data_IF_935007766398
#
_entry.id   IF_935007766398
#
_cell.length_a   1.000
_cell.length_b   1.000
_cell.length_c   1.000
_cell.angle_alpha   90.00
_cell.angle_beta   90.00
_cell.angle_gamma   90.00
#
_symmetry.space_group_name_H-M   'P 1'
#
loop_
_entity.id
_entity.type
_entity.pdbx_description
1 polymer ?
#
# COMPACT_ATOMS: atom_id res chain seq x y z
N UNK A 1 22.43 -2.98 28.62
CA UNK A 1 22.40 -3.60 27.27
C UNK A 1 21.01 -2.82 26.57
N UNK A 2 21.74 -1.47 25.44
CA UNK A 2 20.17 -1.39 24.90
C UNK A 2 19.64 -2.33 24.08
N UNK A 3 18.61 -2.59 24.11
CA UNK A 3 17.71 -3.73 23.25
C UNK A 3 16.97 -3.16 22.06
N UNK A 4 17.83 -2.16 20.87
CA UNK A 4 17.24 -2.12 20.24
C UNK A 4 18.43 -3.29 19.17
N UNK A 5 17.44 -4.09 18.45
CA UNK A 5 18.48 -4.41 17.40
C UNK A 5 18.62 -4.05 15.88
N UNK A 6 20.03 -4.19 15.66
CA UNK A 6 20.39 -3.44 14.23
C UNK A 6 20.35 -4.18 13.39
N UNK A 7 19.87 -4.25 12.03
CA UNK A 7 20.07 -4.80 10.75
C UNK A 7 20.83 -3.44 9.73
N UNK A 8 21.44 -3.74 9.94
CA UNK A 8 22.35 -3.22 8.31
C UNK A 8 21.92 -3.72 7.17
N UNK A 9 21.57 -3.22 6.35
CA UNK A 9 20.77 -3.11 4.83
C UNK A 9 22.10 -2.57 3.60
N UNK A 10 23.08 -3.51 3.07
CA UNK A 10 23.91 -3.19 2.28
C UNK A 10 23.22 -1.79 1.07
N UNK A 11 24.77 -1.21 0.68
CA UNK A 11 24.33 0.03 -0.28
C UNK A 11 23.50 -0.29 -1.56
N UNK A 12 23.45 -1.51 -2.10
CA UNK A 12 23.41 -1.74 -3.18
C UNK A 12 21.69 -2.21 -3.04
N UNK A 13 21.62 -2.57 -2.09
CA UNK A 13 19.56 -2.90 -1.55
C UNK A 13 18.97 -1.90 -0.98
N UNK A 14 19.83 -0.51 -0.45
CA UNK A 14 19.31 0.43 -0.29
C UNK A 14 19.04 1.31 -1.91
N UNK A 15 19.98 1.72 -2.70
CA UNK A 15 19.75 2.36 -3.61
C UNK A 15 18.71 1.07 -4.80
N UNK A 16 18.28 -0.23 -4.68
CA UNK A 16 17.36 -0.66 -5.38
C UNK A 16 16.08 -0.24 -5.03
N UNK A 17 15.88 -0.01 -3.87
CA UNK A 17 14.77 0.11 -2.64
C UNK A 17 14.57 2.18 -3.21
N UNK A 18 15.68 2.34 -3.44
CA UNK A 18 15.43 4.03 -3.58
C UNK A 18 15.39 4.69 -1.83
N UNK A 19 15.66 3.99 -0.86
CA UNK A 19 15.82 4.23 0.51
C UNK A 19 17.15 5.51 0.98
N UNK A 20 16.64 6.86 0.88
CA UNK A 20 17.69 7.58 1.87
C UNK A 20 17.26 7.74 3.59
N UNK A 21 18.16 8.64 4.24
CA UNK A 21 17.89 8.54 5.31
C UNK A 21 16.49 9.43 5.89
N UNK A 22 15.90 9.02 6.65
CA UNK A 22 14.64 9.42 6.94
C UNK A 22 13.59 8.56 6.57
N UNK A 23 13.71 7.80 5.50
CA UNK A 23 12.77 7.27 4.73
C UNK A 23 11.89 6.34 5.40
N UNK A 24 10.63 6.28 5.46
CA UNK A 24 9.70 5.51 6.25
C UNK A 24 10.01 4.16 5.72
N UNK A 25 10.03 2.95 5.79
CA UNK A 25 9.96 1.41 5.36
C UNK A 25 8.93 0.13 6.33
N UNK A 26 8.04 -0.52 5.78
CA UNK A 26 7.63 -1.26 6.52
C UNK A 26 8.40 -2.49 6.84
N UNK A 27 7.72 -3.01 7.47
CA UNK A 27 8.29 -4.86 7.89
C UNK A 27 7.09 -5.64 8.13
N UNK A 28 7.08 -6.57 7.57
CA UNK A 28 6.07 -7.75 7.60
C UNK A 28 6.85 -8.97 7.73
N UNK A 29 6.60 -10.28 8.25
CA UNK A 29 6.83 -11.75 8.02
C UNK A 29 5.42 -11.84 7.20
N UNK A 30 6.08 -12.80 5.82
CA UNK A 30 5.92 -13.42 4.80
C UNK A 30 6.17 -15.10 4.87
N UNK A 31 5.60 -15.57 5.18
CA UNK A 31 5.90 -17.17 4.69
C UNK A 31 7.07 -17.45 4.86
N UNK A 32 7.58 -16.86 6.52
CA UNK A 32 8.90 -16.95 7.40
C UNK A 32 9.99 -16.27 6.97
N UNK A 33 9.78 -15.42 5.55
CA UNK A 33 10.63 -14.13 5.55
C UNK A 33 10.33 -13.48 5.95
N UNK A 34 10.95 -12.03 6.61
CA UNK A 34 11.41 -11.22 6.58
C UNK A 34 11.20 -10.11 5.52
N UNK A 35 10.47 -9.36 4.97
CA UNK A 35 9.68 -8.59 3.97
C UNK A 35 9.82 -7.49 4.31
N UNK A 36 10.88 -6.38 3.76
CA UNK A 36 10.89 -5.08 4.20
C UNK A 36 10.38 -4.32 3.05
N UNK A 37 9.41 -3.51 2.95
CA UNK A 37 8.94 -2.27 1.96
C UNK A 37 8.92 -0.97 2.04
N UNK A 38 9.44 -0.49 1.45
CA UNK A 38 9.03 1.41 1.09
C UNK A 38 7.25 2.09 1.02
N UNK A 39 6.74 2.50 1.53
CA UNK A 39 5.73 3.13 0.89
C UNK A 39 5.40 3.06 0.11
N UNK A 40 6.28 3.58 -1.21
CA UNK A 40 6.00 3.53 -2.91
C UNK A 40 5.57 1.55 -3.29
N UNK A 41 6.33 1.10 -2.28
CA UNK A 41 5.75 -0.51 -2.80
C UNK A 41 4.84 -0.80 -1.91
N UNK A 42 4.71 -0.69 -0.84
CA UNK A 42 2.96 -1.10 0.04
C UNK A 42 1.77 -0.38 -1.23
N UNK A 43 2.02 0.54 -1.63
CA UNK A 43 0.99 1.06 -1.91
C UNK A 43 0.66 0.32 -3.49
N UNK A 44 2.07 0.45 -4.66
CA UNK A 44 1.72 -0.61 -5.03
C UNK A 44 0.98 -2.20 -5.13
N UNK A 45 1.53 -2.49 -3.82
CA UNK A 45 1.15 -3.94 -4.04
C UNK A 45 -0.60 -3.83 -3.38
N UNK A 46 -0.77 -2.99 -2.72
CA UNK A 46 -2.48 -2.64 -2.16
C UNK A 46 -2.92 -2.17 -3.55
N UNK A 47 -2.82 -1.35 -4.58
CA UNK A 47 -2.87 -1.49 -6.19
C UNK A 47 -3.26 -3.03 -7.17
N UNK A 48 -2.06 -3.79 -6.60
CA UNK A 48 -2.37 -4.80 -7.54
C UNK A 48 -3.17 -5.73 -6.76
N UNK A 49 -3.39 -6.11 -5.57
CA UNK A 49 -4.83 -6.74 -4.57
C UNK A 49 -5.69 -6.04 -5.60
N UNK A 50 -6.15 -4.65 -5.39
CA UNK A 50 -7.47 -4.58 -5.67
C UNK A 50 -7.76 -4.42 -7.11
N UNK A 51 -6.67 -4.41 -8.22
CA UNK A 51 -7.07 -4.89 -9.71
C UNK A 51 -7.32 -6.41 -9.79
N UNK A 52 -7.15 -7.50 -8.71
CA UNK A 52 -7.52 -8.55 -9.12
C UNK A 52 -9.19 -8.39 -8.52
N UNK A 53 -9.56 -7.51 -8.01
CA UNK A 53 -10.80 -8.02 -8.30
C UNK A 53 -11.93 -6.38 -8.90
N UNK A 54 -11.14 -5.60 -9.84
CA UNK A 54 -11.79 -4.20 -10.33
C UNK A 54 -11.23 -4.59 -11.89
N UNK A 55 -12.27 -4.87 -12.58
CA UNK A 55 -11.58 -5.09 -14.37
C UNK A 55 -11.05 -3.74 -14.94
N UNK A 56 -10.27 -3.86 -15.44
CA UNK A 56 -9.80 -2.48 -16.74
C UNK A 56 -11.23 -1.69 -16.74
N UNK A 57 -11.11 0.16 -17.31
CA UNK A 57 -11.59 0.31 -17.64
C UNK A 57 -13.30 0.93 -16.56
N UNK A 58 -13.26 0.30 -15.57
CA UNK A 58 -13.95 0.21 -14.41
C UNK A 58 -13.54 1.54 -13.50
N UNK A 59 -14.44 2.33 -12.95
CA UNK A 59 -14.22 3.23 -11.88
C UNK A 59 -15.28 2.89 -10.58
N UNK A 60 -14.55 2.51 -9.68
CA UNK A 60 -15.16 2.45 -8.21
C UNK A 60 -15.28 4.17 -7.26
N UNK A 61 -14.67 4.53 -8.35
CA UNK A 61 -15.11 6.48 -7.65
C UNK A 61 -16.52 7.03 -8.17
N UNK A 62 -16.55 6.71 -9.61
CA UNK A 62 -17.51 6.79 -10.20
C UNK A 62 -19.05 5.76 -9.89
N UNK A 63 -19.00 4.59 -9.35
CA UNK A 63 -20.10 3.81 -9.01
C UNK A 63 -20.37 4.38 -7.67
N UNK A 64 -19.15 4.91 -6.75
CA UNK A 64 -19.40 5.25 -5.38
C UNK A 64 -20.49 6.50 -5.79
N UNK A 65 -19.79 7.23 -6.08
CA UNK A 65 -20.39 8.81 -6.27
C UNK A 65 -22.36 8.55 -6.53
N UNK A 66 -22.59 7.90 -7.88
CA UNK A 66 -23.67 7.69 -8.21
C UNK A 66 -24.66 6.76 -7.17
N UNK A 67 -24.19 6.04 -6.33
CA UNK A 67 -24.68 5.14 -5.31
C UNK A 67 -25.15 6.24 -4.18
N UNK A 68 -24.40 7.31 -3.75
CA UNK A 68 -24.25 8.09 -3.02
C UNK A 68 -25.72 9.27 -3.38
N UNK A 69 -25.45 9.78 -4.50
CA UNK A 69 -26.25 10.68 -4.95
C UNK A 69 -27.78 9.51 -5.29
N UNK A 70 -28.16 8.53 -5.33
CA UNK A 70 -29.14 7.91 -5.39
C UNK A 70 -29.83 7.59 -4.03
N UNK A 71 -28.95 7.18 -3.06
CA UNK A 71 -29.46 7.36 -1.69
C UNK A 71 -29.79 8.42 -1.26
N UNK A 72 -29.08 9.30 -1.44
CA UNK A 72 -29.63 10.82 -1.11
C UNK A 72 -30.94 11.64 -1.68
N UNK A 73 -30.96 10.72 -3.18
CA UNK A 73 -32.86 11.23 -3.98
C UNK A 73 -33.72 10.81 -2.81
N UNK A 74 -33.32 9.20 -2.71
CA UNK A 74 -34.48 8.28 -1.76
C UNK A 74 -34.61 8.99 -0.28
N UNK A 75 -33.62 9.18 0.57
CA UNK A 75 -34.17 10.04 1.87
C UNK A 75 -34.85 10.93 1.94
N UNK A 76 -34.68 12.04 0.78
CA UNK A 76 -35.61 13.15 0.55
C UNK A 76 -36.96 12.84 -0.08
N UNK A 77 -37.38 11.58 -0.08
CA UNK A 77 -38.57 11.14 -0.82
C UNK A 77 -39.55 10.92 0.37
#
# INVERSE_FOLDING_TARGET
>A
MGAAGRLVIPADLRELLAIGEGDEVSLSIEDGALVMRTRAGELARARAIVRQYVPEGVSLVDELIADRHADAARDRA
#
